data_IF_165913352586
#
_entry.id   IF_165913352586
#
_cell.length_a   1.000
_cell.length_b   1.000
_cell.length_c   1.000
_cell.angle_alpha   90.00
_cell.angle_beta   90.00
_cell.angle_gamma   90.00
#
_symmetry.space_group_name_H-M   'P 1'
#
loop_
_entity.id
_entity.type
_entity.pdbx_description
1 polymer ?
#
# COMPACT_ATOMS: atom_id res chain seq x y z
N UNK A 1 -29.29 5.25 -3.55
CA UNK A 1 -28.14 5.00 -3.95
C UNK A 1 -27.75 3.75 -3.33
N UNK A 2 -27.03 3.72 -2.18
CA UNK A 2 -25.90 3.39 -1.59
C UNK A 2 -27.03 2.15 -0.62
N UNK A 3 -28.04 2.03 -0.10
CA UNK A 3 -29.19 1.29 0.35
C UNK A 3 -29.90 0.44 -0.97
N UNK A 4 -29.44 0.46 -1.85
CA UNK A 4 -29.67 -0.25 -3.08
C UNK A 4 -28.76 -1.21 -3.07
N UNK A 5 -27.57 -0.68 -3.00
CA UNK A 5 -26.32 -1.71 -3.13
C UNK A 5 -26.47 -2.85 -2.01
N UNK A 6 -26.44 -2.36 -0.88
CA UNK A 6 -26.70 -3.04 0.06
C UNK A 6 -27.83 -4.06 0.20
N UNK A 7 -29.37 -3.96 -0.97
CA UNK A 7 -30.20 -4.49 -0.56
C UNK A 7 -30.00 -5.71 -1.73
N UNK A 8 -28.84 -5.08 -2.78
CA UNK A 8 -28.55 -6.19 -4.26
C UNK A 8 -27.99 -7.16 -3.78
N UNK A 9 -26.94 -6.56 -2.83
CA UNK A 9 -25.94 -7.98 -2.11
C UNK A 9 -26.68 -8.81 -1.33
N UNK A 10 -27.09 -8.48 -0.51
CA UNK A 10 -28.43 -9.62 0.43
C UNK A 10 -29.02 -10.32 -0.63
N UNK A 11 -29.49 -9.71 -1.88
CA UNK A 11 -29.96 -10.81 -2.97
C UNK A 11 -29.54 -11.60 -3.09
N UNK A 12 -28.22 -11.28 -4.00
CA UNK A 12 -27.01 -11.97 -4.25
C UNK A 12 -26.06 -13.13 -3.52
N UNK A 13 -26.36 -13.05 -2.37
CA UNK A 13 -25.74 -13.85 -1.61
C UNK A 13 -24.34 -13.88 -0.89
N UNK A 14 -24.21 -11.95 -1.40
CA UNK A 14 -22.84 -11.45 -1.21
C UNK A 14 -23.02 -10.84 0.11
N UNK A 15 -21.50 -11.44 1.12
CA UNK A 15 -21.12 -10.67 2.22
C UNK A 15 -21.54 -9.20 2.22
N UNK A 16 -22.12 -8.61 3.31
CA UNK A 16 -22.15 -7.03 3.52
C UNK A 16 -21.52 -5.97 3.00
N UNK A 17 -22.03 -5.30 2.17
CA UNK A 17 -21.26 -3.94 1.73
C UNK A 17 -20.67 -2.96 2.54
N UNK A 18 -19.49 -2.82 3.28
CA UNK A 18 -19.19 -2.12 3.69
C UNK A 18 -18.87 -0.85 3.36
N UNK A 19 -19.51 0.52 3.19
CA UNK A 19 -19.36 2.26 2.35
C UNK A 19 -18.99 2.80 3.46
N UNK A 20 -17.36 3.22 2.50
CA UNK A 20 -16.31 4.36 3.01
C UNK A 20 -16.87 5.89 1.89
N UNK A 21 -17.62 6.16 2.77
CA UNK A 21 -17.69 7.87 1.96
C UNK A 21 -16.56 9.10 1.98
N UNK A 22 -15.71 8.84 0.89
CA UNK A 22 -14.53 9.57 0.42
C UNK A 22 -15.11 11.10 0.85
N UNK A 23 -14.22 12.10 1.48
CA UNK A 23 -14.03 13.14 1.92
C UNK A 23 -15.84 14.35 1.81
N UNK A 24 -16.68 12.84 2.57
CA UNK A 24 -18.17 13.61 3.36
C UNK A 24 -18.11 13.66 4.65
N UNK A 25 -19.39 14.25 4.69
CA UNK A 25 -19.60 14.49 6.21
C UNK A 25 -20.25 13.05 6.67
N UNK A 26 -19.54 12.75 7.78
CA UNK A 26 -20.41 11.29 8.71
C UNK A 26 -21.59 11.23 8.79
N UNK A 27 -22.31 11.97 8.36
CA UNK A 27 -23.59 12.72 8.53
C UNK A 27 -24.44 12.01 7.33
N UNK A 28 -24.11 11.49 6.16
CA UNK A 28 -24.57 11.00 4.82
C UNK A 28 -25.07 9.22 4.79
N UNK A 29 -26.02 9.68 4.53
CA UNK A 29 -27.21 8.71 4.93
C UNK A 29 -26.35 7.36 3.74
N UNK A 30 -26.57 6.10 4.53
CA UNK A 30 -25.93 4.76 3.89
C UNK A 30 -24.78 4.75 3.80
N UNK A 31 -23.67 5.00 4.26
CA UNK A 31 -22.45 4.45 4.38
C UNK A 31 -22.28 4.39 5.73
N UNK A 32 -20.72 3.50 5.87
CA UNK A 32 -20.80 2.81 7.45
C UNK A 32 -19.63 3.71 8.08
N UNK A 33 -18.65 4.16 7.10
CA UNK A 33 -17.64 4.77 7.49
C UNK A 33 -17.70 5.90 6.61
N UNK A 34 -16.80 7.31 7.38
CA UNK A 34 -15.79 8.47 6.47
C UNK A 34 -14.37 8.11 6.28
N UNK A 35 -14.23 8.53 5.15
CA UNK A 35 -12.39 8.73 4.83
C UNK A 35 -12.38 10.08 4.53
N UNK A 36 -11.04 10.34 5.30
CA UNK A 36 -10.93 11.83 4.99
C UNK A 36 -9.35 11.78 4.46
N UNK A 37 -9.53 11.90 2.81
CA UNK A 37 -8.80 11.52 1.97
C UNK A 37 -7.46 12.74 1.54
N UNK A 38 -6.86 13.17 1.83
CA UNK A 38 -5.77 14.01 1.74
C UNK A 38 -5.41 14.26 -0.08
N UNK A 39 -4.67 14.89 -0.17
CA UNK A 39 -4.98 16.71 0.12
C UNK A 39 -6.30 16.90 0.08
N UNK A 40 -7.64 16.35 -0.32
CA UNK A 40 -8.82 17.09 -0.25
C UNK A 40 -9.61 17.27 1.01
N UNK A 41 -9.21 16.60 2.16
CA UNK A 41 -9.76 16.75 3.31
C UNK A 41 -9.22 18.33 3.87
N UNK A 42 -7.80 18.41 3.67
CA UNK A 42 -7.03 19.81 4.25
C UNK A 42 -7.48 20.90 3.20
N UNK A 43 -6.94 20.65 1.93
CA UNK A 43 -6.99 21.60 1.72
C UNK A 43 -8.64 22.29 0.64
N UNK A 44 -9.60 21.08 0.52
CA UNK A 44 -11.07 21.61 0.04
C UNK A 44 -12.08 21.72 0.84
N UNK A 45 -11.98 21.03 2.41
CA UNK A 45 -13.04 20.41 3.43
C UNK A 45 -12.43 21.50 4.21
N UNK A 46 -13.35 22.78 4.11
CA UNK A 46 -13.61 23.14 5.94
C UNK A 46 -14.50 23.03 6.90
N UNK A 47 -13.85 21.66 7.57
CA UNK A 47 -14.72 20.93 8.36
C UNK A 47 -14.01 21.45 9.93
N UNK A 48 -12.92 22.66 10.47
CA UNK A 48 -12.71 22.94 11.50
C UNK A 48 -12.97 24.96 11.53
N UNK A 49 -13.29 25.07 10.25
CA UNK A 49 -13.35 26.46 10.64
C UNK A 49 -12.11 26.82 10.57
N UNK A 50 -10.91 26.35 10.42
CA UNK A 50 -9.28 26.69 10.04
C UNK A 50 -9.16 26.41 8.93
N UNK A 51 -9.03 27.31 7.93
CA UNK A 51 -7.91 26.40 6.95
C UNK A 51 -6.80 27.20 6.58
N UNK A 52 -5.86 25.98 5.59
CA UNK A 52 -4.64 26.20 5.15
C UNK A 52 -4.55 27.20 5.01
N UNK A 53 -3.32 27.44 5.47
CA UNK A 53 -2.76 28.77 4.61
C UNK A 53 -2.14 28.67 3.12
N UNK A 54 -2.73 28.93 2.26
CA UNK A 54 -2.41 28.99 0.97
C UNK A 54 -1.65 30.67 0.91
N UNK A 55 -0.05 29.91 0.72
CA UNK A 55 1.17 31.37 0.27
C UNK A 55 1.48 31.63 -1.05
N UNK A 56 1.29 33.03 -1.48
CA UNK A 56 1.56 32.50 -3.35
C UNK A 56 3.14 33.11 -3.14
N UNK A 57 3.84 31.65 -3.44
CA UNK A 57 5.12 31.91 -3.98
C UNK A 57 5.01 31.77 -6.32
N UNK A 58 5.32 33.33 -6.28
CA UNK A 58 4.93 33.81 -7.24
C UNK A 58 3.44 33.96 -7.74
N UNK A 59 2.95 32.72 -8.67
CA UNK A 59 2.13 32.72 -8.65
C UNK A 59 1.47 31.71 -8.74
N UNK A 60 2.12 30.43 -7.95
CA UNK A 60 1.58 29.63 -7.71
C UNK A 60 0.92 29.48 -5.93
N UNK A 61 0.03 28.96 -5.74
CA UNK A 61 -0.50 28.47 -4.41
C UNK A 61 0.57 27.17 -3.83
N UNK A 62 1.39 28.08 -2.83
CA UNK A 62 2.00 26.99 -1.75
C UNK A 62 1.58 26.79 -0.68
N UNK A 63 1.64 25.71 0.22
CA UNK A 63 1.02 25.03 1.14
C UNK A 63 2.33 23.99 1.93
N UNK A 64 2.40 24.88 3.30
CA UNK A 64 3.31 24.26 4.25
C UNK A 64 2.83 22.53 4.68
N UNK A 65 4.00 21.81 4.24
CA UNK A 65 3.29 20.14 4.44
C UNK A 65 3.03 19.46 5.60
N UNK A 66 3.68 20.32 6.67
CA UNK A 66 3.21 20.36 7.84
C UNK A 66 1.92 21.11 8.41
N UNK A 67 1.76 21.89 7.99
CA UNK A 67 0.75 23.10 8.47
C UNK A 67 -1.22 21.55 8.20
N UNK A 68 -0.85 20.64 7.25
CA UNK A 68 -1.82 20.09 6.77
C UNK A 68 -1.89 18.86 7.87
N UNK A 69 -0.79 18.83 8.04
CA UNK A 69 -1.19 17.43 9.41
C UNK A 69 -1.02 18.04 10.76
N UNK A 70 -0.96 19.40 11.44
CA UNK A 70 -1.97 20.18 11.91
C UNK A 70 -2.98 20.02 12.13
N UNK A 71 -3.54 20.38 11.09
CA UNK A 71 -5.20 20.28 10.66
C UNK A 71 -5.96 19.04 11.24
N UNK A 72 -5.17 17.73 10.41
CA UNK A 72 -5.61 16.42 10.27
C UNK A 72 -5.89 16.04 11.86
N UNK A 73 -5.12 16.31 12.87
CA UNK A 73 -5.13 16.02 14.20
C UNK A 73 -6.55 16.55 14.62
N UNK A 74 -6.88 18.06 14.26
CA UNK A 74 -8.01 18.39 14.59
C UNK A 74 -9.61 17.97 13.61
N UNK A 75 -9.18 17.56 12.65
CA UNK A 75 -10.21 16.67 11.49
C UNK A 75 -10.79 15.34 12.41
N UNK A 76 -9.83 14.97 13.01
CA UNK A 76 -9.83 13.52 13.77
C UNK A 76 -10.88 14.04 14.56
N UNK A 77 -10.77 15.19 15.80
CA UNK A 77 -11.24 15.24 16.82
C UNK A 77 -12.93 15.67 16.80
N UNK A 78 -13.40 16.23 15.27
CA UNK A 78 -14.84 16.61 15.47
C UNK A 78 -15.59 15.86 14.82
N UNK A 79 -14.85 14.44 14.07
CA UNK A 79 -16.10 13.92 13.82
C UNK A 79 -16.42 12.52 15.01
N UNK A 80 -18.04 12.32 15.28
CA UNK A 80 -18.13 11.49 16.49
C UNK A 80 -18.27 10.15 15.75
N UNK A 81 -18.25 9.63 14.26
CA UNK A 81 -18.44 8.32 13.63
C UNK A 81 -16.66 7.84 13.68
N UNK A 82 -17.27 6.72 12.98
CA UNK A 82 -16.24 5.67 12.33
C UNK A 82 -15.62 6.52 11.17
N UNK A 83 -14.05 7.26 11.26
CA UNK A 83 -13.59 7.92 10.37
C UNK A 83 -11.98 7.23 10.15
N UNK A 84 -11.83 7.05 8.97
CA UNK A 84 -10.26 6.73 8.14
C UNK A 84 -9.66 7.91 8.08
N UNK A 85 -8.50 7.61 8.71
CA UNK A 85 -7.48 8.87 8.25
C UNK A 85 -6.84 8.59 6.78
N UNK A 86 -6.10 9.42 5.83
CA UNK A 86 -5.05 8.97 4.78
C UNK A 86 -3.97 9.48 5.28
N UNK A 87 -2.62 9.22 4.71
CA UNK A 87 -1.94 10.03 4.71
C UNK A 87 -1.66 10.67 3.45
N UNK A 88 -0.50 11.76 3.14
CA UNK A 88 -0.29 11.98 1.96
C UNK A 88 1.32 12.04 1.80
N UNK A 89 1.79 11.23 0.65
CA UNK A 89 3.35 11.41 0.38
C UNK A 89 3.94 12.92 -0.14
N UNK A 90 3.44 13.32 -0.92
CA UNK A 90 3.11 14.64 -1.02
C UNK A 90 2.18 15.10 -2.30
N UNK A 91 2.73 16.43 -2.51
CA UNK A 91 1.29 17.17 -3.64
C UNK A 91 1.93 18.22 -4.55
N UNK A 92 1.86 18.10 -5.92
CA UNK A 92 1.75 19.75 -6.69
C UNK A 92 0.67 19.06 -7.61
N UNK A 93 -0.23 19.71 -8.10
CA UNK A 93 -1.03 19.83 -9.08
C UNK A 93 -1.11 21.14 -10.14
N UNK A 94 -0.14 21.75 -9.76
CA UNK A 94 0.50 23.12 -11.13
C UNK A 94 1.03 22.47 -12.19
N UNK A 95 1.24 21.17 -12.32
CA UNK A 95 1.59 20.86 -13.96
C UNK A 95 0.45 20.45 -14.71
N UNK A 96 -0.57 20.45 -14.36
CA UNK A 96 -2.24 20.48 -14.35
C UNK A 96 -2.92 21.42 -14.50
N UNK A 97 -2.95 22.45 -13.43
CA UNK A 97 -3.89 23.57 -13.15
C UNK A 97 -3.13 24.88 -13.36
N UNK A 98 -1.80 24.99 -13.37
CA UNK A 98 -1.15 25.85 -13.33
C UNK A 98 -1.20 27.26 -12.62
N UNK A 99 -1.63 28.49 -12.69
CA UNK A 99 -1.91 28.83 -11.32
C UNK A 99 -2.91 29.21 -10.40
N UNK A 100 -4.15 27.98 -10.50
CA UNK A 100 -5.15 27.51 -9.73
C UNK A 100 -4.49 26.02 -9.38
N UNK A 101 -3.61 25.60 -9.87
CA UNK A 101 -3.01 24.81 -8.53
C UNK A 101 -2.20 24.80 -7.47
N UNK A 102 -2.28 23.61 -6.47
CA UNK A 102 -1.43 24.07 -4.90
C UNK A 102 -0.23 22.46 -5.20
N UNK A 103 0.81 23.40 -4.23
CA UNK A 103 1.73 22.54 -4.26
C UNK A 103 2.37 22.77 -2.62
N UNK A 104 2.83 21.54 -2.18
CA UNK A 104 3.25 21.60 -0.64
C UNK A 104 4.78 21.81 -1.04
N UNK A 105 5.38 22.18 0.20
CA UNK A 105 6.60 23.04 0.86
C UNK A 105 7.12 21.84 1.71
N UNK A 106 8.27 21.78 1.58
CA UNK A 106 8.76 20.88 2.94
C UNK A 106 8.60 19.57 3.00
N UNK A 107 8.03 18.84 1.93
CA UNK A 107 7.97 17.34 1.50
C UNK A 107 9.23 16.58 1.58
N UNK A 108 9.50 15.56 2.62
CA UNK A 108 10.73 15.10 2.46
C UNK A 108 9.95 13.66 3.25
N UNK A 109 10.84 12.75 2.71
CA UNK A 109 10.58 11.20 3.81
C UNK A 109 10.90 11.72 4.85
N UNK A 110 11.69 11.86 5.43
CA UNK A 110 11.66 12.43 6.93
C UNK A 110 10.27 12.93 7.67
N UNK A 111 10.04 14.07 6.90
CA UNK A 111 8.50 14.73 7.00
C UNK A 111 7.62 13.74 7.06
N UNK A 112 7.30 13.28 5.68
CA UNK A 112 6.62 12.12 5.50
C UNK A 112 6.71 10.91 6.60
N UNK A 113 7.45 10.00 7.33
CA UNK A 113 8.13 9.66 8.48
C UNK A 113 6.85 10.28 9.49
N UNK A 114 7.50 11.20 10.48
CA UNK A 114 6.87 12.05 11.32
C UNK A 114 5.57 12.07 11.11
N UNK A 115 4.43 12.34 10.21
CA UNK A 115 3.67 12.67 9.78
C UNK A 115 2.70 11.52 9.44
N UNK A 116 3.18 10.09 8.97
CA UNK A 116 2.67 9.17 8.89
C UNK A 116 2.40 8.50 10.30
N UNK A 117 2.98 8.63 11.03
CA UNK A 117 3.41 8.22 12.48
C UNK A 117 1.97 8.66 13.19
N UNK A 118 2.54 10.10 13.18
CA UNK A 118 1.04 10.87 13.74
C UNK A 118 -0.63 10.57 13.48
N UNK A 119 -0.44 9.78 12.03
CA UNK A 119 -1.84 9.12 11.60
C UNK A 119 -2.22 8.14 11.87
N UNK A 120 -0.56 7.23 11.94
CA UNK A 120 -1.20 5.64 12.74
C UNK A 120 -1.36 6.11 14.42
N UNK A 121 -0.85 6.74 14.84
CA UNK A 121 -0.92 7.40 16.61
C UNK A 121 -2.77 7.32 16.22
N UNK A 122 -3.21 8.22 16.02
CA UNK A 122 -4.26 8.65 15.49
C UNK A 122 -5.32 7.52 15.12
N UNK A 123 -5.30 6.82 14.36
CA UNK A 123 -5.82 5.90 13.62
C UNK A 123 -5.99 5.03 15.05
N UNK A 124 -5.09 4.58 15.72
CA UNK A 124 -4.67 3.56 16.77
C UNK A 124 -5.92 3.75 17.62
N UNK A 125 -5.90 4.87 18.25
CA UNK A 125 -7.04 5.53 18.98
C UNK A 125 -8.59 5.59 18.87
N UNK A 126 -8.54 5.57 17.74
CA UNK A 126 -9.81 5.62 16.93
C UNK A 126 -10.01 3.80 16.98
N UNK A 127 -9.63 2.66 16.51
CA UNK A 127 -9.71 1.65 16.56
C UNK A 127 -10.11 1.55 14.90
N UNK A 128 -9.29 2.28 14.61
CA UNK A 128 -9.09 2.03 12.71
C UNK A 128 -8.28 0.95 12.47
N UNK A 129 -9.27 -0.26 11.22
CA UNK A 129 -8.48 -1.10 10.72
C UNK A 129 -7.20 -0.90 9.64
N UNK A 130 -7.50 0.38 9.19
CA UNK A 130 -7.36 0.56 7.91
C UNK A 130 -6.83 1.86 8.18
N UNK A 131 -5.72 2.00 7.62
CA UNK A 131 -4.79 3.85 7.34
C UNK A 131 -4.97 3.91 6.17
N UNK A 132 -4.73 5.00 5.44
CA UNK A 132 -5.15 5.24 3.74
C UNK A 132 -3.97 5.69 3.35
N UNK A 133 -2.98 5.63 2.15
CA UNK A 133 -1.97 6.54 1.94
C UNK A 133 -2.44 6.89 0.40
N UNK A 134 -2.21 8.18 0.25
CA UNK A 134 -2.10 9.05 -1.06
C UNK A 134 -1.29 9.45 -1.76
N UNK A 135 -0.43 8.85 -2.51
CA UNK A 135 -0.75 7.25 -3.03
C UNK A 135 0.36 6.56 -3.29
N UNK A 136 0.23 5.41 -3.96
CA UNK A 136 1.45 4.31 -4.69
C UNK A 136 2.05 5.30 -5.63
N UNK A 137 1.57 5.45 -6.84
CA UNK A 137 1.76 6.18 -7.93
C UNK A 137 1.04 6.96 -9.12
N UNK A 138 0.59 8.28 -8.58
CA UNK A 138 -0.06 9.37 -8.47
C UNK A 138 0.88 10.45 -9.18
N UNK A 139 2.12 10.04 -9.95
CA UNK A 139 3.01 10.53 -10.73
C UNK A 139 2.52 11.83 -11.02
N UNK A 140 1.39 12.34 -11.73
CA UNK A 140 1.22 13.32 -12.01
C UNK A 140 0.11 14.48 -11.44
N UNK A 141 0.50 14.72 -9.98
CA UNK A 141 0.52 15.04 -8.81
C UNK A 141 1.68 14.72 -7.67
N UNK A 142 2.63 14.53 -8.40
CA UNK A 142 3.78 14.61 -7.36
C UNK A 142 3.51 13.44 -5.94
N UNK A 143 2.48 12.68 -5.53
CA UNK A 143 2.01 11.85 -5.03
C UNK A 143 2.11 10.66 -5.45
N UNK A 144 3.31 10.35 -4.70
CA UNK A 144 3.80 8.63 -4.88
C UNK A 144 4.98 8.08 -4.01
N UNK A 145 4.59 6.84 -3.72
CA UNK A 145 5.67 5.82 -2.46
C UNK A 145 6.78 5.37 -4.12
N UNK A 146 6.07 5.32 -4.62
CA UNK A 146 6.77 4.13 -6.05
C UNK A 146 8.36 4.51 -5.61
N UNK A 147 9.20 4.02 -5.87
CA UNK A 147 10.64 4.27 -5.96
C UNK A 147 11.26 5.11 -6.96
N UNK A 148 11.77 6.47 -6.61
CA UNK A 148 12.19 7.37 -7.70
C UNK A 148 13.69 7.46 -7.65
N UNK A 149 14.37 8.28 -8.71
CA UNK A 149 15.89 8.52 -8.93
C UNK A 149 16.04 9.39 -7.76
N UNK A 150 15.25 10.28 -7.04
CA UNK A 150 15.67 11.56 -6.34
C UNK A 150 15.77 10.64 -4.84
N UNK A 151 14.88 9.90 -4.44
CA UNK A 151 14.58 9.37 -3.23
C UNK A 151 14.72 8.06 -2.81
N UNK A 152 15.08 7.43 -4.12
CA UNK A 152 15.23 5.79 -4.19
C UNK A 152 14.19 5.32 -3.07
N UNK A 153 14.21 4.50 -2.03
CA UNK A 153 12.95 3.82 -1.36
C UNK A 153 12.89 4.51 -0.02
N UNK A 154 13.40 5.65 -0.01
CA UNK A 154 13.65 6.24 1.56
C UNK A 154 11.99 6.38 2.11
N UNK A 155 10.61 6.46 1.15
CA UNK A 155 9.76 6.45 1.25
C UNK A 155 8.90 5.10 1.85
N UNK A 156 9.38 4.12 1.48
CA UNK A 156 8.86 3.15 2.02
C UNK A 156 9.80 2.53 2.97
N UNK A 157 10.85 3.03 3.63
CA UNK A 157 11.64 2.80 4.67
C UNK A 157 10.96 4.01 5.23
N UNK A 158 10.37 4.66 5.42
CA UNK A 158 9.66 5.45 6.31
C UNK A 158 8.09 5.02 6.41
N UNK A 159 7.69 4.15 5.90
CA UNK A 159 6.24 3.99 6.15
C UNK A 159 7.30 2.43 7.11
N UNK A 160 8.09 1.77 6.82
CA UNK A 160 8.65 0.65 7.39
C UNK A 160 8.31 1.12 9.02
N UNK A 161 9.90 2.26 9.19
CA UNK A 161 10.46 2.19 10.49
C UNK A 161 8.57 3.12 11.68
N UNK A 162 8.25 3.97 10.57
CA UNK A 162 6.68 4.50 11.01
C UNK A 162 5.95 2.86 12.23
N UNK A 163 5.90 2.01 10.82
CA UNK A 163 4.77 0.30 11.49
C UNK A 163 5.89 -0.09 12.54
N UNK A 164 6.81 -0.08 12.75
CA UNK A 164 7.54 -0.64 13.33
C UNK A 164 7.46 0.34 14.95
N UNK A 165 8.05 1.61 14.79
CA UNK A 165 7.43 1.99 16.17
C UNK A 165 6.22 1.82 16.46
N UNK A 166 5.53 1.87 15.82
CA UNK A 166 3.67 1.44 16.74
C UNK A 166 3.63 0.42 17.11
N UNK A 167 4.42 -0.78 16.62
CA UNK A 167 4.15 -1.78 16.87
C UNK A 167 5.00 -2.38 18.21
N UNK A 168 6.40 -1.40 18.36
CA UNK A 168 7.43 -1.51 19.70
C UNK A 168 6.14 -1.01 20.81
N UNK A 169 5.52 0.03 20.52
CA UNK A 169 4.74 0.71 21.87
C UNK A 169 3.67 0.14 22.21
N UNK A 170 3.31 -0.99 21.36
CA UNK A 170 2.22 -2.19 21.99
C UNK A 170 2.85 -3.04 22.75
N UNK A 171 4.40 -3.44 22.82
CA UNK A 171 5.20 -4.22 23.36
C UNK A 171 5.69 -3.94 24.52
N UNK A 172 5.35 -2.78 24.44
CA UNK A 172 6.47 -1.99 25.62
C UNK A 172 5.52 -2.13 27.13
N UNK A 173 4.66 -2.66 27.11
CA UNK A 173 3.38 -2.82 28.22
C UNK A 173 4.29 -4.41 28.79
N UNK A 174 4.62 -5.18 28.97
CA UNK A 174 5.24 -5.90 29.05
C UNK A 174 6.68 -6.44 28.97
N UNK A 175 7.76 -6.08 29.05
CA UNK A 175 8.96 -6.42 29.09
C UNK A 175 9.66 -5.25 28.96
N UNK A 176 10.60 -5.89 30.44
CA UNK A 176 11.87 -4.60 31.08
C UNK A 176 12.77 -4.56 29.88
N UNK A 177 13.15 -3.63 29.51
CA UNK A 177 14.63 -3.37 28.60
C UNK A 177 15.62 -4.95 28.31
N UNK A 178 15.74 -4.91 27.88
CA UNK A 178 17.13 -5.58 26.62
C UNK A 178 17.42 -4.97 25.26
N UNK A 179 18.16 -3.94 25.13
CA UNK A 179 18.91 -3.70 24.07
C UNK A 179 19.58 -4.62 22.85
N UNK A 180 18.61 -5.00 21.99
CA UNK A 180 18.96 -5.42 20.83
C UNK A 180 18.48 -4.63 19.52
N UNK A 181 19.76 -4.00 19.10
CA UNK A 181 19.87 -3.67 17.91
C UNK A 181 19.13 -4.45 17.03
N UNK A 182 18.75 -4.91 16.31
CA UNK A 182 18.51 -5.57 15.11
C UNK A 182 19.52 -5.18 13.95
N UNK A 183 20.27 -5.93 13.72
CA UNK A 183 21.42 -5.78 13.02
C UNK A 183 21.24 -5.08 12.24
N UNK A 184 21.68 -3.94 11.32
CA UNK A 184 21.61 -3.02 10.12
C UNK A 184 21.59 -3.92 8.73
N UNK A 185 22.46 -4.98 9.03
CA UNK A 185 22.22 -6.42 8.13
C UNK A 185 21.17 -6.83 7.68
N UNK A 186 20.54 -7.13 8.61
CA UNK A 186 18.98 -8.24 8.35
C UNK A 186 18.11 -6.95 7.91
N UNK A 187 17.75 -5.95 7.75
CA UNK A 187 17.05 -4.86 6.94
C UNK A 187 17.79 -4.39 6.05
N UNK A 188 18.81 -4.77 5.63
CA UNK A 188 19.47 -4.17 3.93
C UNK A 188 19.37 -6.00 3.26
N UNK A 189 19.16 -6.64 3.92
CA UNK A 189 19.02 -8.25 3.10
C UNK A 189 17.01 -8.18 3.05
N UNK A 190 16.76 -7.62 3.90
CA UNK A 190 14.87 -7.91 3.60
C UNK A 190 14.65 -6.35 2.43
N UNK A 191 15.58 -5.90 2.55
CA UNK A 191 14.89 -4.60 1.72
C UNK A 191 15.75 -4.91 0.28
N UNK A 192 16.51 -5.74 0.31
CA UNK A 192 17.29 -6.38 -1.02
C UNK A 192 16.25 -7.44 -1.44
N UNK A 193 15.87 -8.24 -1.21
CA UNK A 193 14.74 -8.78 -1.36
C UNK A 193 13.57 -8.61 -1.44
N UNK A 194 13.12 -7.48 -0.92
CA UNK A 194 12.07 -7.06 -1.80
C UNK A 194 12.25 -6.06 -2.66
N UNK A 195 13.61 -5.42 -2.90
CA UNK A 195 13.73 -4.88 -4.68
C UNK A 195 13.68 -5.73 -5.18
N UNK A 196 14.34 -7.26 -5.08
CA UNK A 196 14.35 -8.32 -6.52
C UNK A 196 12.84 -8.43 -6.60
N UNK A 197 11.92 -8.70 -5.63
CA UNK A 197 10.74 -9.09 -5.72
C UNK A 197 9.56 -7.33 -6.44
N UNK A 198 10.33 -6.47 -6.18
CA UNK A 198 9.76 -5.29 -7.26
C UNK A 198 10.10 -5.60 -8.65
N UNK A 199 11.17 -5.86 -8.94
CA UNK A 199 11.98 -5.55 -10.03
C UNK A 199 11.31 -6.74 -11.08
N UNK A 200 10.93 -7.95 -10.12
CA UNK A 200 10.42 -9.14 -10.84
C UNK A 200 9.02 -8.73 -11.15
N UNK A 201 7.99 -8.37 -10.48
CA UNK A 201 6.85 -7.91 -10.62
C UNK A 201 6.85 -6.69 -11.81
N UNK A 202 7.22 -5.61 -11.70
CA UNK A 202 7.41 -4.57 -13.21
C UNK A 202 7.38 -5.41 -13.94
N UNK A 203 8.97 -5.87 -13.81
CA UNK A 203 9.14 -6.80 -15.26
C UNK A 203 8.00 -7.77 -15.98
N UNK A 204 7.42 -8.24 -14.88
CA UNK A 204 6.48 -9.54 -15.59
C UNK A 204 5.41 -8.30 -15.94
N UNK A 205 4.85 -7.43 -15.72
CA UNK A 205 4.13 -6.32 -15.84
C UNK A 205 4.40 -5.97 -17.30
N UNK A 206 5.94 -5.46 -17.14
CA UNK A 206 5.79 -4.80 -18.40
C UNK A 206 5.80 -5.75 -19.68
N UNK A 207 5.53 -6.82 -19.90
CA UNK A 207 5.41 -8.14 -19.91
C UNK A 207 4.34 -8.52 -20.87
N UNK A 208 3.35 -7.97 -20.17
CA UNK A 208 2.05 -8.48 -20.00
C UNK A 208 1.81 -7.03 -21.03
N UNK A 209 2.22 -5.98 -20.72
CA UNK A 209 1.67 -4.47 -21.66
C UNK A 209 1.99 -4.69 -22.82
N UNK A 210 3.16 -5.05 -23.44
CA UNK A 210 3.24 -5.34 -24.33
C UNK A 210 2.89 -6.72 -24.72
N UNK A 211 1.69 -7.81 -23.99
CA UNK A 211 1.20 -8.43 -24.67
C UNK A 211 1.80 -10.01 -24.83
N UNK A 212 2.92 -10.21 -23.70
CA UNK A 212 3.53 -11.46 -23.85
C UNK A 212 3.20 -11.79 -22.92
N UNK A 213 3.54 -13.20 -22.67
CA UNK A 213 3.76 -13.76 -20.95
C UNK A 213 5.09 -14.31 -21.21
N UNK A 214 5.51 -14.88 -19.64
CA UNK A 214 6.48 -15.56 -19.09
C UNK A 214 6.66 -17.20 -19.57
N UNK A 215 5.61 -17.86 -20.00
CA UNK A 215 5.46 -18.52 -20.90
C UNK A 215 6.34 -18.69 -22.18
N UNK A 216 6.48 -17.37 -22.62
CA UNK A 216 7.38 -17.40 -23.72
C UNK A 216 8.61 -17.70 -23.51
N UNK A 217 9.17 -17.22 -22.70
CA UNK A 217 10.98 -17.90 -22.35
C UNK A 217 10.56 -19.38 -21.73
N UNK A 218 9.66 -19.86 -21.66
CA UNK A 218 9.74 -21.69 -21.37
C UNK A 218 9.46 -22.55 -22.97
N UNK A 219 8.32 -21.71 -23.74
CA UNK A 219 8.44 -22.59 -25.27
C UNK A 219 10.08 -21.76 -26.28
N UNK A 220 10.49 -21.38 -26.14
CA UNK A 220 11.67 -20.73 -26.92
C UNK A 220 12.45 -21.37 -26.50
N UNK A 221 12.80 -21.93 -24.91
CA UNK A 221 13.95 -22.68 -24.84
C UNK A 221 13.41 -24.56 -24.72
N UNK A 222 12.36 -24.97 -25.50
CA UNK A 222 11.93 -26.24 -25.65
C UNK A 222 11.69 -26.80 -24.09
N UNK A 223 11.18 -26.12 -22.89
CA UNK A 223 10.66 -26.53 -21.66
C UNK A 223 9.37 -26.92 -21.80
N UNK A 224 8.13 -27.86 -22.06
CA UNK A 224 7.94 -28.51 -22.05
C UNK A 224 6.56 -28.78 -20.94
N UNK A 225 7.53 -29.68 -19.73
CA UNK A 225 6.87 -29.54 -18.64
C UNK A 225 8.08 -28.96 -17.25
N UNK A 226 7.73 -28.21 -16.34
CA UNK A 226 8.40 -27.73 -15.60
C UNK A 226 8.07 -28.43 -13.67
N UNK A 227 8.43 -28.18 -12.92
CA UNK A 227 8.30 -28.25 -11.66
C UNK A 227 8.16 -26.61 -11.02
N UNK A 228 7.30 -26.31 -10.55
CA UNK A 228 7.82 -24.98 -9.58
C UNK A 228 7.69 -25.10 -8.31
N UNK A 229 8.46 -24.14 -7.52
CA UNK A 229 9.58 -24.13 -6.37
C UNK A 229 8.91 -22.94 -6.20
N UNK A 230 8.04 -22.76 -4.36
CA UNK A 230 7.53 -21.50 -4.10
C UNK A 230 6.29 -21.39 -4.49
N UNK A 231 5.28 -21.87 -3.14
CA UNK A 231 3.53 -21.68 -3.68
C UNK A 231 3.01 -20.52 -2.69
N UNK A 232 4.36 -19.58 -2.68
CA UNK A 232 4.03 -18.09 -1.89
C UNK A 232 2.85 -16.84 -3.32
N UNK A 233 2.82 -15.91 -2.90
CA UNK A 233 1.99 -14.97 -3.59
C UNK A 233 2.13 -15.21 -5.46
N UNK A 234 3.78 -15.38 -5.58
CA UNK A 234 4.55 -14.85 -6.72
C UNK A 234 4.55 -16.03 -7.72
N UNK A 235 4.39 -17.48 -7.20
CA UNK A 235 4.47 -18.87 -7.36
C UNK A 235 2.91 -19.20 -7.89
N UNK A 236 2.02 -18.87 -7.28
CA UNK A 236 0.58 -18.71 -7.79
C UNK A 236 0.14 -17.90 -9.13
N UNK A 237 1.04 -16.76 -9.16
CA UNK A 237 0.68 -15.95 -10.15
C UNK A 237 1.29 -16.40 -11.27
N UNK A 238 2.41 -17.07 -11.50
CA UNK A 238 3.43 -17.35 -12.08
C UNK A 238 1.91 -19.00 -13.26
N UNK A 239 1.99 -20.01 -12.01
CA UNK A 239 0.73 -20.82 -12.05
C UNK A 239 -0.17 -20.61 -12.74
N UNK A 240 -0.85 -19.46 -12.76
CA UNK A 240 -2.13 -18.66 -12.88
C UNK A 240 -1.65 -18.64 -14.89
N UNK A 241 -0.64 -17.93 -14.58
CA UNK A 241 -0.08 -17.49 -16.38
C UNK A 241 0.53 -18.87 -17.29
N UNK A 242 0.94 -19.85 -16.29
CA UNK A 242 1.42 -20.62 -17.22
C UNK A 242 -0.04 -21.49 -17.63
N UNK A 243 -1.24 -21.94 -16.82
CA UNK A 243 -2.12 -22.69 -17.30
C UNK A 243 -2.91 -22.49 -18.38
N UNK A 244 -2.79 -20.71 -19.11
CA UNK A 244 -3.36 -20.66 -20.12
C UNK A 244 -2.30 -20.70 -21.15
N UNK A 245 -0.92 -21.42 -21.14
CA UNK A 245 0.10 -21.86 -21.79
C UNK A 245 -0.39 -23.13 -22.26
N UNK A 246 0.99 -23.63 -22.81
CA UNK A 246 1.32 -25.08 -23.49
C UNK A 246 2.12 -25.37 -22.18
N UNK A 247 2.43 -25.58 -21.46
CA UNK A 247 3.58 -25.82 -20.47
C UNK A 247 2.68 -26.30 -19.31
N UNK A 248 3.25 -27.89 -18.91
CA UNK A 248 2.71 -28.65 -17.77
C UNK A 248 3.54 -28.36 -16.86
N UNK A 249 2.17 -27.69 -15.49
CA UNK A 249 3.79 -27.90 -14.17
C UNK A 249 3.15 -28.88 -13.68
N UNK A 250 3.76 -29.62 -13.63
CA UNK A 250 4.58 -31.26 -13.24
C UNK A 250 3.95 -31.50 -11.94
N UNK A 251 4.72 -30.30 -10.96
CA UNK A 251 5.20 -30.51 -9.29
C UNK A 251 4.69 -29.15 -9.19
N UNK A 252 4.35 -28.90 -8.24
CA UNK A 252 4.12 -28.06 -6.95
C UNK A 252 5.27 -27.94 -5.91
N UNK A 253 5.97 -27.59 -5.75
CA UNK A 253 7.04 -27.65 -4.28
C UNK A 253 6.95 -26.34 -3.50
N UNK A 254 6.81 -27.00 -2.15
CA UNK A 254 6.74 -25.77 -1.12
C UNK A 254 6.96 -26.06 0.34
N UNK A 255 8.30 -25.50 1.16
CA UNK A 255 8.43 -25.93 2.57
C UNK A 255 7.41 -26.03 3.47
N UNK A 256 6.31 -25.24 3.45
CA UNK A 256 5.33 -24.81 3.76
C UNK A 256 4.08 -26.05 3.78
N UNK A 257 4.22 -26.77 2.97
CA UNK A 257 3.08 -27.56 2.63
C UNK A 257 1.66 -27.87 3.27
N UNK A 258 0.90 -26.90 2.81
CA UNK A 258 -0.73 -26.61 3.74
C UNK A 258 -1.57 -27.38 2.49
N UNK A 259 -1.50 -27.12 1.19
CA UNK A 259 -2.75 -27.39 0.40
C UNK A 259 -2.67 -28.70 -0.27
N UNK A 260 -3.38 -29.48 -0.86
CA UNK A 260 -3.45 -30.42 -1.60
C UNK A 260 -2.91 -30.42 -2.75
N UNK A 261 -1.94 -31.79 -3.37
CA UNK A 261 -1.10 -31.09 -4.55
C UNK A 261 0.11 -30.36 -4.69
N UNK A 262 0.57 -29.92 -3.42
CA UNK A 262 1.60 -29.53 -3.14
C UNK A 262 2.97 -30.57 -2.67
N UNK A 263 4.04 -30.60 -3.38
CA UNK A 263 4.79 -31.53 -2.50
C UNK A 263 5.84 -30.88 -1.71
N UNK A 264 6.53 -31.34 -0.54
CA UNK A 264 7.74 -31.26 0.18
C UNK A 264 8.71 -31.37 -0.39
N UNK A 265 9.68 -30.63 -0.45
CA UNK A 265 10.90 -30.74 -0.90
C UNK A 265 11.76 -32.40 -0.60
N UNK A 266 11.77 -32.61 0.39
CA UNK A 266 12.12 -34.15 0.96
C UNK A 266 11.18 -34.93 0.02
N UNK A 267 10.01 -35.07 -0.20
CA UNK A 267 9.04 -36.03 -0.43
C UNK A 267 9.42 -35.82 -2.26
N UNK A 268 9.92 -34.88 -2.84
CA UNK A 268 9.97 -34.67 -4.24
C UNK A 268 11.48 -35.42 -4.93
N UNK A 269 12.67 -34.83 -3.65
CA UNK A 269 13.54 -35.95 -3.65
C UNK A 269 13.76 -37.39 -3.93
N UNK A 270 12.68 -37.91 -3.06
CA UNK A 270 12.57 -39.23 -2.80
C UNK A 270 11.97 -39.89 -4.14
N UNK A 271 10.92 -39.49 -4.67
CA UNK A 271 9.83 -39.32 -5.72
C UNK A 271 11.05 -39.54 -7.56
N UNK A 272 12.11 -38.67 -7.41
CA UNK A 272 13.08 -38.83 -8.26
C UNK A 272 14.04 -39.90 -8.38
N UNK A 273 14.36 -40.19 -6.66
CA UNK A 273 15.82 -41.21 -6.68
C UNK A 273 15.30 -43.02 -6.83
N UNK A 274 14.23 -43.11 -7.57
CA UNK A 274 13.39 -44.42 -7.65
C UNK A 274 13.68 -44.76 -9.00
N UNK A 275 14.16 -43.92 -9.67
CA UNK A 275 14.39 -44.30 -11.54
C UNK A 275 15.75 -45.03 -11.38
#
# INVERSE_FOLDING_TARGET
MMQFWKQLAKKEEIPEIYVIGVNVGYQVPGIDAALMLEPGASLDIDLTGKKVKRRKKNVINAVEYQDIYELEGHIGKINNGKTYLSALVDYDDTPRRGEKGDCLLGVSPENFEKNFSLVLEESKHRNNEFVFINAWNEWGEGMYLEPDEKHGFEYLKAVLRSLERIKNEDGTKNVTSNNNEKPEFQTQQELEKLREQYDLLDHWFQLKQQNRSVSEYFIENHYDQIALYGWGTLGKHLYEDLKMSKIEVSYIIDQNKKEEGIVAPEDFLEDQSGI
#
